data_IF_599614113515
#
_entry.id   IF_599614113515
#
_cell.length_a   1.000
_cell.length_b   1.000
_cell.length_c   1.000
_cell.angle_alpha   90.00
_cell.angle_beta   90.00
_cell.angle_gamma   90.00
#
_symmetry.space_group_name_H-M   'P 1'
#
loop_
_entity.id
_entity.type
_entity.pdbx_description
1 polymer ?
#
# COMPACT_ATOMS: atom_id res chain seq x y z
N UNK A 1 -36.87 -27.21 -5.40
CA UNK A 1 -36.41 -27.06 -3.72
C UNK A 1 -35.26 -26.95 -4.32
N UNK A 2 -34.13 -26.98 -3.96
CA UNK A 2 -32.41 -26.38 -3.81
C UNK A 2 -32.04 -26.38 -5.00
N UNK A 3 -31.93 -27.16 -5.77
CA UNK A 3 -31.97 -27.20 -7.87
C UNK A 3 -32.47 -26.17 -8.35
N UNK A 4 -33.91 -26.27 -7.72
CA UNK A 4 -34.69 -25.25 -8.39
C UNK A 4 -34.19 -23.69 -8.44
N UNK A 5 -34.19 -23.47 -7.01
CA UNK A 5 -33.19 -22.26 -6.55
C UNK A 5 -31.70 -21.76 -7.13
N UNK A 6 -31.08 -22.93 -7.31
CA UNK A 6 -29.86 -22.60 -7.79
C UNK A 6 -30.12 -22.52 -9.17
N UNK A 7 -31.19 -23.16 -10.36
CA UNK A 7 -31.32 -22.89 -11.30
C UNK A 7 -31.84 -20.98 -11.75
N UNK A 8 -32.37 -20.88 -10.74
CA UNK A 8 -33.61 -19.75 -11.11
C UNK A 8 -32.24 -18.10 -10.50
N UNK A 9 -31.40 -18.80 -9.71
CA UNK A 9 -30.58 -17.63 -9.86
C UNK A 9 -29.43 -17.47 -10.81
N UNK A 10 -29.18 -19.10 -12.00
CA UNK A 10 -28.49 -18.49 -12.47
C UNK A 10 -28.90 -18.21 -13.86
N UNK A 11 -30.28 -18.22 -13.99
CA UNK A 11 -31.28 -18.32 -15.03
C UNK A 11 -31.34 -16.52 -15.12
N UNK A 12 -32.15 -16.31 -13.92
CA UNK A 12 -32.09 -14.62 -13.45
C UNK A 12 -30.68 -13.82 -14.04
N UNK A 13 -29.39 -14.57 -13.83
CA UNK A 13 -28.79 -13.00 -14.60
C UNK A 13 -28.56 -13.43 -15.90
N UNK A 14 -28.80 -14.36 -16.35
CA UNK A 14 -28.83 -14.23 -17.89
C UNK A 14 -29.70 -13.59 -18.47
N UNK A 15 -30.96 -13.76 -17.73
CA UNK A 15 -32.18 -12.77 -18.40
C UNK A 15 -31.84 -11.55 -18.30
N UNK A 16 -31.33 -11.22 -16.70
CA UNK A 16 -31.26 -9.44 -16.23
C UNK A 16 -29.77 -9.11 -17.31
N UNK A 17 -29.03 -9.85 -17.49
CA UNK A 17 -28.02 -9.16 -18.99
C UNK A 17 -28.59 -9.47 -20.42
N UNK A 18 -29.77 -9.75 -20.71
CA UNK A 18 -30.32 -10.06 -22.09
C UNK A 18 -30.18 -10.98 -22.89
N UNK A 19 -29.30 -11.97 -22.23
CA UNK A 19 -28.92 -12.66 -23.34
C UNK A 19 -29.46 -13.83 -24.28
N UNK A 20 -30.98 -13.58 -23.44
CA UNK A 20 -32.05 -14.82 -24.23
C UNK A 20 -32.68 -13.67 -25.38
N UNK A 21 -32.92 -12.45 -24.98
CA UNK A 21 -32.80 -11.37 -26.51
C UNK A 21 -31.65 -11.36 -27.38
N UNK A 22 -30.66 -11.05 -26.78
CA UNK A 22 -29.43 -11.14 -27.47
C UNK A 22 -28.04 -12.13 -27.27
N UNK A 23 -28.62 -13.05 -27.94
CA UNK A 23 -27.70 -13.73 -27.84
C UNK A 23 -25.78 -14.33 -27.84
N UNK A 24 -25.68 -13.06 -28.98
CA UNK A 24 -24.39 -12.95 -29.58
C UNK A 24 -23.89 -11.35 -29.24
N UNK A 25 -24.02 -11.04 -27.87
CA UNK A 25 -23.84 -9.65 -27.06
C UNK A 25 -22.04 -9.45 -27.67
N UNK A 26 -21.61 -9.30 -28.77
CA UNK A 26 -20.45 -8.80 -29.15
C UNK A 26 -19.88 -8.21 -30.10
N UNK A 27 -20.16 -6.71 -30.06
CA UNK A 27 -19.99 -5.90 -31.32
C UNK A 27 -18.04 -5.69 -31.35
N UNK A 28 -17.30 -6.30 -32.56
CA UNK A 28 -15.90 -5.64 -32.31
C UNK A 28 -15.81 -4.36 -32.55
N UNK A 29 -15.99 -3.52 -32.48
CA UNK A 29 -16.60 -1.96 -33.20
C UNK A 29 -16.25 -1.51 -31.66
N UNK A 30 -17.43 -1.84 -30.99
CA UNK A 30 -17.53 -1.18 -29.32
C UNK A 30 -16.64 -1.70 -28.47
N UNK A 31 -16.25 -2.90 -28.61
CA UNK A 31 -14.95 -3.04 -27.86
C UNK A 31 -13.68 -2.24 -28.41
N UNK A 32 -13.72 -1.84 -29.39
CA UNK A 32 -12.45 -1.18 -30.09
C UNK A 32 -12.59 0.46 -29.39
N UNK A 33 -14.02 0.39 -29.25
CA UNK A 33 -14.17 2.45 -28.52
C UNK A 33 -14.70 2.25 -27.29
N UNK A 34 -14.74 1.57 -26.31
CA UNK A 34 -15.04 1.22 -24.77
C UNK A 34 -13.32 1.07 -24.03
N UNK A 35 -12.91 -0.81 -24.66
CA UNK A 35 -11.77 -0.94 -23.77
C UNK A 35 -10.30 0.29 -24.11
N UNK A 36 -9.68 0.41 -23.02
CA UNK A 36 -8.54 1.58 -23.35
C UNK A 36 -9.09 3.36 -23.55
N UNK A 37 -10.72 3.06 -23.62
CA UNK A 37 -10.81 4.61 -23.83
C UNK A 37 -10.45 5.49 -22.87
N UNK A 38 -9.99 7.14 -23.37
CA UNK A 38 -9.49 7.90 -22.76
C UNK A 38 -9.90 7.92 -20.98
N UNK A 39 -11.33 7.73 -21.16
CA UNK A 39 -12.22 7.71 -19.81
C UNK A 39 -11.55 6.52 -18.34
N UNK A 40 -11.37 5.37 -19.66
CA UNK A 40 -10.97 4.03 -18.32
C UNK A 40 -9.16 4.36 -18.00
N UNK A 41 -8.54 5.28 -18.84
CA UNK A 41 -7.21 5.47 -18.93
C UNK A 41 -6.78 6.39 -17.80
N UNK A 42 -7.54 7.50 -18.02
CA UNK A 42 -7.88 8.60 -16.84
C UNK A 42 -8.07 7.83 -15.53
N UNK A 43 -9.22 6.90 -15.44
CA UNK A 43 -9.48 6.52 -14.36
C UNK A 43 -8.27 5.37 -13.76
N UNK A 44 -7.97 4.92 -14.48
CA UNK A 44 -6.71 3.78 -13.85
C UNK A 44 -5.31 4.80 -13.74
N UNK A 45 -5.17 5.69 -14.00
CA UNK A 45 -3.96 6.93 -13.62
C UNK A 45 -4.57 7.25 -12.03
N UNK A 46 -5.97 7.52 -11.81
CA UNK A 46 -6.29 8.19 -10.72
C UNK A 46 -6.26 7.17 -9.65
N UNK A 47 -6.45 5.42 -9.74
CA UNK A 47 -6.56 4.85 -8.61
C UNK A 47 -4.60 4.63 -9.10
N UNK A 48 -4.20 4.70 -9.64
CA UNK A 48 -2.39 4.50 -8.95
C UNK A 48 -2.25 5.96 -8.59
N UNK A 49 -2.73 6.82 -8.78
CA UNK A 49 -2.06 8.09 -7.70
C UNK A 49 -2.69 7.93 -6.14
N UNK A 50 -3.92 7.42 -5.98
CA UNK A 50 -4.82 7.23 -4.77
C UNK A 50 -4.50 6.04 -3.95
N UNK A 51 -3.28 5.11 -4.68
CA UNK A 51 -2.78 3.88 -4.06
C UNK A 51 -1.64 3.98 -3.79
N UNK A 52 -0.74 4.93 -4.31
CA UNK A 52 0.52 4.94 -4.22
C UNK A 52 1.12 5.28 -2.74
N UNK A 53 1.86 4.49 -2.04
CA UNK A 53 2.05 5.05 -0.95
C UNK A 53 3.53 5.73 -0.41
N UNK A 54 3.61 6.91 0.39
CA UNK A 54 4.84 7.06 0.80
C UNK A 54 4.99 6.73 1.89
N UNK A 55 6.19 5.83 2.14
CA UNK A 55 7.03 5.85 3.65
C UNK A 55 7.69 5.72 4.30
N UNK A 56 8.50 6.86 3.37
CA UNK A 56 9.99 7.76 4.05
C UNK A 56 10.27 9.14 3.17
N UNK A 57 10.14 9.78 4.18
CA UNK A 57 10.88 11.17 3.62
C UNK A 57 11.90 12.12 4.31
N UNK A 58 13.04 11.79 4.24
CA UNK A 58 13.59 12.65 4.97
C UNK A 58 14.34 13.86 4.96
N UNK A 59 14.36 14.65 5.57
CA UNK A 59 14.44 16.12 5.34
C UNK A 59 13.90 16.90 4.07
N UNK A 60 12.16 16.44 3.59
CA UNK A 60 11.36 16.57 2.78
C UNK A 60 12.08 16.23 1.07
N UNK A 61 13.21 15.64 0.67
CA UNK A 61 13.42 15.50 0.17
C UNK A 61 12.19 15.13 -0.95
N UNK A 62 11.60 14.80 -1.08
CA UNK A 62 10.05 14.94 -1.88
C UNK A 62 9.15 16.05 -1.22
N UNK A 63 8.09 16.38 -2.42
CA UNK A 63 8.76 16.74 -3.85
C UNK A 63 9.65 16.91 -4.11
N UNK A 64 10.43 16.29 -5.69
CA UNK A 64 12.08 16.91 -5.60
C UNK A 64 11.65 18.39 -6.16
N UNK A 65 12.55 19.17 -5.60
CA UNK A 65 13.03 20.45 -5.62
C UNK A 65 13.96 20.75 -7.50
N UNK A 66 13.05 20.53 -8.70
CA UNK A 66 13.73 20.25 -10.05
C UNK A 66 14.75 21.74 -10.08
N UNK A 67 15.10 22.53 -9.44
CA UNK A 67 15.82 23.40 -9.90
C UNK A 67 17.21 22.97 -8.82
N UNK A 68 17.72 21.98 -7.65
CA UNK A 68 18.53 21.19 -7.64
C UNK A 68 19.18 20.25 -8.08
N UNK A 69 18.17 19.47 -9.11
CA UNK A 69 18.75 18.46 -9.95
C UNK A 69 18.80 18.65 -11.32
N UNK A 70 20.04 18.60 -12.11
CA UNK A 70 20.10 18.96 -13.41
C UNK A 70 19.76 17.61 -14.13
N UNK A 71 20.29 15.88 -13.65
CA UNK A 71 20.03 14.93 -14.26
C UNK A 71 19.89 13.68 -13.27
N UNK A 72 19.09 12.69 -13.66
CA UNK A 72 18.49 11.89 -12.89
C UNK A 72 19.19 10.20 -13.25
N UNK A 73 19.37 9.31 -12.61
CA UNK A 73 19.14 8.19 -12.75
C UNK A 73 18.14 7.28 -12.32
N UNK A 74 17.70 6.78 -13.41
CA UNK A 74 16.15 5.84 -12.80
C UNK A 74 17.18 4.52 -13.24
N UNK A 75 17.28 3.83 -12.12
CA UNK A 75 18.02 2.34 -12.01
C UNK A 75 16.82 1.24 -11.67
N UNK A 76 17.40 -0.37 -11.73
CA UNK A 76 16.96 -1.06 -11.13
C UNK A 76 15.98 -1.69 -12.12
N UNK A 77 15.50 -3.01 -11.55
CA UNK A 77 14.59 -3.83 -12.49
C UNK A 77 13.26 -3.14 -13.06
N UNK A 78 12.66 -2.62 -12.15
CA UNK A 78 11.53 -2.34 -11.98
C UNK A 78 11.21 -0.94 -13.03
N UNK A 79 12.52 -0.42 -13.45
CA UNK A 79 12.88 1.32 -13.89
C UNK A 79 11.93 1.19 -15.23
N UNK A 80 11.88 0.73 -15.72
CA UNK A 80 11.70 0.48 -16.70
C UNK A 80 11.14 -0.43 -17.96
N UNK A 81 10.11 -1.06 -16.81
CA UNK A 81 9.19 -1.63 -16.89
C UNK A 81 7.49 -1.38 -16.27
N UNK A 82 6.70 -2.09 -16.89
CA UNK A 82 5.46 -1.86 -16.25
C UNK A 82 4.70 -3.11 -15.95
N UNK A 83 4.40 -3.37 -15.02
CA UNK A 83 4.20 -4.15 -13.90
C UNK A 83 2.51 -4.53 -13.61
N UNK A 84 2.04 -5.58 -14.53
CA UNK A 84 0.27 -5.62 -14.38
C UNK A 84 -0.18 -5.96 -13.48
N UNK A 85 0.55 -7.17 -13.11
CA UNK A 85 -0.24 -8.02 -12.17
C UNK A 85 -0.28 -9.77 -12.75
N UNK A 86 -0.60 -10.37 -12.02
CA UNK A 86 -0.73 -11.91 -12.34
C UNK A 86 -2.07 -12.54 -13.61
N UNK A 87 -2.97 -11.90 -13.39
CA UNK A 87 -4.43 -12.17 -13.86
C UNK A 87 -4.14 -10.99 -15.03
N UNK A 88 -3.47 -10.18 -15.28
CA UNK A 88 -3.97 -9.40 -16.43
C UNK A 88 -2.83 -9.88 -17.82
N UNK A 89 -3.92 -9.69 -19.15
CA UNK A 89 -3.64 -10.53 -19.90
C UNK A 89 -2.28 -9.92 -20.75
N UNK A 90 -1.45 -10.00 -20.11
CA UNK A 90 -0.01 -8.92 -20.71
C UNK A 90 0.88 -10.17 -21.04
N UNK A 91 1.76 -9.76 -22.09
CA UNK A 91 3.07 -10.46 -22.07
C UNK A 91 4.71 -9.86 -21.90
N UNK A 92 5.36 -10.38 -21.40
CA UNK A 92 6.50 -9.97 -21.16
C UNK A 92 6.98 -8.69 -21.78
N UNK A 93 6.63 -8.66 -23.51
CA UNK A 93 7.02 -8.03 -24.26
C UNK A 93 5.94 -6.78 -24.72
N UNK A 94 4.62 -6.51 -24.02
CA UNK A 94 3.48 -5.78 -24.08
C UNK A 94 4.23 -4.80 -23.95
N UNK A 95 3.92 -3.77 -24.93
CA UNK A 95 4.06 -2.51 -25.21
C UNK A 95 3.05 -1.27 -24.30
N UNK A 96 2.17 -2.25 -23.92
CA UNK A 96 1.49 -1.10 -23.36
C UNK A 96 1.96 -0.24 -21.78
N UNK A 97 1.13 0.56 -21.58
CA UNK A 97 1.31 1.04 -20.22
C UNK A 97 2.93 2.18 -20.56
N UNK A 98 3.08 2.98 -19.17
CA UNK A 98 4.24 3.90 -19.02
C UNK A 98 5.13 3.61 -17.91
N UNK A 99 6.23 3.43 -18.25
CA UNK A 99 7.23 2.85 -16.79
C UNK A 99 7.45 4.12 -16.50
N UNK A 100 8.44 3.68 -15.10
CA UNK A 100 8.64 4.94 -14.23
C UNK A 100 9.69 5.97 -15.38
N UNK A 101 10.48 5.54 -15.96
CA UNK A 101 11.64 6.06 -17.04
C UNK A 101 10.99 6.97 -17.62
N UNK A 102 10.06 6.28 -18.68
CA UNK A 102 8.71 7.03 -19.46
C UNK A 102 7.83 8.14 -18.88
N UNK A 103 7.61 7.81 -17.98
CA UNK A 103 6.40 8.48 -16.86
C UNK A 103 7.36 10.07 -16.61
N UNK A 104 8.77 9.78 -16.06
CA UNK A 104 9.82 11.06 -15.56
C UNK A 104 9.99 11.69 -17.04
N UNK A 105 10.80 11.36 -18.35
CA UNK A 105 10.95 11.85 -19.46
C UNK A 105 9.11 12.36 -20.02
N UNK A 106 8.32 12.20 -19.77
CA UNK A 106 6.82 12.84 -20.15
C UNK A 106 7.39 13.80 -19.62
N UNK A 107 7.27 14.30 -18.07
CA UNK A 107 6.88 15.21 -16.97
C UNK A 107 8.25 16.11 -17.27
N UNK A 108 9.40 15.83 -16.99
CA UNK A 108 10.26 16.40 -16.92
C UNK A 108 10.89 16.97 -18.67
N UNK A 109 10.01 16.39 -19.72
CA UNK A 109 10.66 16.86 -20.98
C UNK A 109 12.48 16.71 -21.09
N UNK A 110 12.74 17.62 -21.96
CA UNK A 110 14.23 17.54 -22.77
C UNK A 110 14.67 18.83 -21.33
N UNK A 111 14.28 19.40 -20.28
CA UNK A 111 15.21 20.06 -19.45
C UNK A 111 15.85 19.15 -18.91
N UNK A 112 15.54 18.20 -18.23
CA UNK A 112 16.20 17.14 -17.36
C UNK A 112 17.10 15.83 -18.17
N UNK A 113 18.66 15.88 -18.10
CA UNK A 113 18.56 14.18 -18.65
C UNK A 113 18.46 13.16 -17.49
N UNK A 114 17.99 12.16 -18.03
CA UNK A 114 17.25 11.09 -17.43
C UNK A 114 18.42 9.85 -18.18
N UNK A 115 19.08 9.34 -17.08
CA UNK A 115 20.04 7.70 -17.47
C UNK A 115 19.20 6.74 -16.73
N UNK A 116 19.14 5.97 -17.56
CA UNK A 116 18.75 4.08 -17.42
C UNK A 116 19.48 3.16 -17.25
N UNK A 117 19.39 2.45 -16.41
CA UNK A 117 20.09 1.15 -16.58
C UNK A 117 18.96 -0.02 -15.39
N UNK A 118 19.09 -1.19 -15.97
CA UNK A 118 18.51 -1.97 -15.12
C UNK A 118 19.01 -2.58 -14.10
N UNK A 119 20.69 -2.82 -13.68
CA UNK A 119 21.06 -2.82 -12.85
C UNK A 119 21.73 -4.01 -12.22
N UNK A 120 20.60 -4.84 -12.45
CA UNK A 120 20.18 -6.37 -12.12
C UNK A 120 18.55 -7.07 -12.84
N UNK A 121 18.25 -7.81 -12.39
CA UNK A 121 17.51 -8.79 -12.97
C UNK A 121 16.31 -9.53 -11.54
N UNK A 122 15.30 -9.68 -11.53
CA UNK A 122 14.47 -10.23 -10.00
C UNK A 122 14.55 -11.15 -9.63
N UNK A 123 15.39 -12.16 -10.23
CA UNK A 123 16.00 -13.71 -10.01
C UNK A 123 17.21 -13.52 -9.67
N UNK A 124 18.40 -13.61 -10.76
CA UNK A 124 18.98 -14.24 -10.81
C UNK A 124 20.40 -12.79 -9.92
N UNK A 125 21.38 -13.58 -9.40
CA UNK A 125 22.50 -13.40 -8.22
C UNK A 125 23.69 -13.50 -9.31
N UNK A 126 23.90 -13.85 -11.15
CA UNK A 126 25.01 -14.07 -11.47
C UNK A 126 25.78 -12.84 -12.24
N UNK A 127 25.17 -11.76 -12.15
CA UNK A 127 25.68 -10.50 -13.31
C UNK A 127 26.03 -9.59 -12.19
N UNK A 128 27.50 -9.37 -11.69
CA UNK A 128 27.67 -8.02 -11.25
C UNK A 128 27.94 -6.64 -12.78
N UNK A 129 28.09 -6.54 -13.59
CA UNK A 129 28.18 -5.76 -14.71
C UNK A 129 27.31 -4.80 -14.90
N UNK A 130 25.90 -5.78 -14.84
CA UNK A 130 24.69 -4.63 -14.77
C UNK A 130 24.72 -3.84 -13.35
N UNK A 131 24.85 -4.62 -12.38
CA UNK A 131 25.20 -3.50 -10.83
C UNK A 131 26.17 -2.33 -11.29
N UNK A 132 27.20 -2.54 -12.21
CA UNK A 132 28.35 -1.11 -12.44
C UNK A 132 28.03 -0.40 -13.47
N UNK A 133 27.30 -0.63 -14.28
CA UNK A 133 26.34 0.10 -15.49
C UNK A 133 25.57 1.17 -14.92
N UNK A 134 24.85 0.66 -13.55
CA UNK A 134 23.32 1.47 -12.88
C UNK A 134 24.41 2.53 -11.91
N UNK A 135 25.89 2.09 -10.94
CA UNK A 135 26.54 2.86 -10.09
C UNK A 135 26.54 4.08 -11.64
N UNK A 136 27.15 3.80 -13.11
CA UNK A 136 27.66 4.68 -13.66
C UNK A 136 26.50 5.73 -14.32
N UNK A 137 25.82 5.07 -13.95
CA UNK A 137 24.43 6.22 -14.53
C UNK A 137 24.44 7.18 -13.07
N UNK A 138 24.56 6.09 -12.05
CA UNK A 138 24.36 7.67 -10.82
C UNK A 138 25.34 8.18 -10.81
N UNK A 139 26.86 7.52 -10.56
CA UNK A 139 27.76 8.80 -10.62
C UNK A 139 27.37 9.73 -11.83
N UNK A 140 27.04 10.01 -12.93
CA UNK A 140 26.85 10.94 -13.61
C UNK A 140 25.86 11.63 -13.52
N UNK A 141 24.67 11.67 -12.12
CA UNK A 141 23.54 11.82 -12.07
C UNK A 141 23.76 12.73 -10.65
N UNK A 142 22.86 13.70 -10.63
CA UNK A 142 22.74 14.40 -8.94
C UNK A 142 22.19 13.77 -8.10
N UNK A 143 20.60 12.13 -8.77
CA UNK A 143 19.71 11.87 -7.82
C UNK A 143 19.98 10.68 -8.50
N UNK A 144 19.45 9.76 -7.21
CA UNK A 144 19.25 8.21 -7.51
C UNK A 144 17.79 7.92 -7.50
N UNK A 145 16.98 7.45 -8.42
CA UNK A 145 15.55 6.39 -8.04
C UNK A 145 15.59 5.30 -8.28
N UNK A 146 15.42 4.37 -7.59
CA UNK A 146 16.16 3.09 -7.28
C UNK A 146 15.08 2.11 -7.37
N UNK A 147 14.49 1.72 -8.46
CA UNK A 147 13.10 0.73 -8.90
C UNK A 147 13.57 -0.44 -8.72
N UNK A 148 12.66 -0.99 -7.32
CA UNK A 148 12.99 -2.41 -7.09
C UNK A 148 11.72 -3.17 -6.80
N UNK A 149 11.63 -4.45 -6.39
CA UNK A 149 10.84 -5.58 -6.26
C UNK A 149 10.63 -6.42 -6.51
N UNK A 150 9.22 -6.85 -6.89
CA UNK A 150 8.80 -8.25 -7.56
C UNK A 150 7.96 -7.84 -8.83
N UNK A 151 7.88 -8.74 -9.59
CA UNK A 151 7.67 -9.29 -10.79
C UNK A 151 6.36 -10.49 -10.74
N UNK A 152 5.43 -10.10 -11.29
CA UNK A 152 4.23 -11.01 -11.86
C UNK A 152 4.01 -11.74 -13.15
N UNK A 153 3.81 -13.01 -13.37
CA UNK A 153 3.56 -12.61 -15.23
C UNK A 153 2.57 -13.65 -15.13
N UNK A 154 1.69 -13.86 -16.39
CA UNK A 154 0.29 -14.58 -16.27
C UNK A 154 1.02 -15.98 -16.43
N UNK A 155 -0.25 -16.24 -15.73
CA UNK A 155 -0.16 -18.49 -15.82
C UNK A 155 0.56 -18.43 -17.27
N UNK A 156 1.38 -19.55 -17.22
CA UNK A 156 1.62 -20.51 -18.11
C UNK A 156 2.62 -20.07 -19.14
N UNK A 157 3.64 -18.49 -18.89
CA UNK A 157 4.25 -18.53 -20.30
C UNK A 157 5.32 -18.09 -19.47
N UNK A 158 5.81 -18.57 -18.58
CA UNK A 158 7.33 -19.57 -18.30
C UNK A 158 7.71 -19.19 -16.70
N UNK A 159 8.45 -19.84 -15.91
CA UNK A 159 9.08 -20.03 -14.88
C UNK A 159 9.90 -18.26 -14.32
N UNK A 160 10.42 -18.27 -15.79
CA UNK A 160 11.97 -17.41 -15.85
C UNK A 160 12.09 -15.88 -15.43
N UNK A 161 10.28 -15.52 -15.23
CA UNK A 161 10.02 -13.89 -14.50
C UNK A 161 9.65 -13.57 -13.85
N UNK A 162 8.75 -14.71 -12.99
CA UNK A 162 7.79 -14.02 -12.14
C UNK A 162 8.51 -14.85 -10.45
N UNK A 163 8.59 -13.51 -9.91
CA UNK A 163 8.93 -13.63 -8.06
C UNK A 163 7.64 -13.15 -7.05
N UNK A 164 6.69 -13.47 -7.98
CA UNK A 164 5.28 -13.10 -6.89
C UNK A 164 4.19 -13.56 -7.91
N UNK A 165 3.66 -14.26 -7.75
CA UNK A 165 1.97 -14.52 -8.03
C UNK A 165 1.72 -16.14 -7.99
N UNK A 166 0.28 -16.51 -8.10
CA UNK A 166 0.09 -18.06 -8.47
C UNK A 166 1.11 -18.91 -8.82
N UNK A 167 1.55 -19.92 -7.95
CA UNK A 167 2.12 -21.13 -8.00
C UNK A 167 3.90 -19.98 -7.71
N UNK A 168 4.13 -19.32 -7.79
CA UNK A 168 5.47 -18.07 -7.34
C UNK A 168 5.57 -17.85 -6.36
N UNK A 169 5.59 -18.41 -4.87
CA UNK A 169 5.74 -18.02 -3.45
C UNK A 169 7.34 -18.02 -3.18
N UNK A 170 7.99 -16.94 -2.29
CA UNK A 170 8.90 -16.61 -1.95
C UNK A 170 9.50 -17.39 -0.71
N UNK A 171 10.38 -18.35 -0.40
CA UNK A 171 10.51 -18.88 0.88
C UNK A 171 11.37 -17.79 1.74
N UNK A 172 11.90 -16.70 1.50
CA UNK A 172 12.21 -15.00 1.74
C UNK A 172 11.31 -13.80 1.37
N UNK A 173 11.30 -12.48 2.47
CA UNK A 173 10.46 -11.83 2.69
C UNK A 173 11.56 -10.63 1.62
N UNK A 174 13.12 -10.82 1.31
CA UNK A 174 14.00 -10.10 1.21
C UNK A 174 13.85 -9.77 -0.24
N UNK A 175 14.86 -8.71 -0.65
CA UNK A 175 14.51 -8.51 -1.91
C UNK A 175 15.07 -9.75 -2.70
N UNK A 176 14.30 -9.79 -3.90
CA UNK A 176 14.58 -10.83 -5.04
C UNK A 176 16.24 -10.50 -5.85
N UNK A 177 16.94 -12.16 -5.97
CA UNK A 177 18.08 -11.54 -6.82
C UNK A 177 19.01 -10.49 -6.22
N UNK A 178 19.65 -9.89 -6.79
CA UNK A 178 21.00 -8.53 -6.37
C UNK A 178 20.48 -7.05 -6.24
N UNK A 179 19.02 -7.75 -6.04
CA UNK A 179 18.63 -5.73 -5.95
C UNK A 179 19.22 -5.02 -4.65
N UNK A 180 19.40 -5.77 -3.53
CA UNK A 180 19.80 -5.43 -2.11
C UNK A 180 21.30 -5.28 -2.41
N UNK A 181 22.23 -5.68 -3.16
CA UNK A 181 23.66 -5.55 -3.75
C UNK A 181 23.81 -4.22 -4.21
N UNK A 182 22.58 -4.06 -5.14
CA UNK A 182 22.20 -2.84 -6.28
C UNK A 182 21.89 -1.86 -5.11
N UNK A 183 20.91 -1.98 -4.17
CA UNK A 183 20.31 -0.20 -3.54
C UNK A 183 21.96 -0.29 -2.55
N UNK A 184 22.83 -1.40 -2.29
CA UNK A 184 24.06 -0.66 -1.41
C UNK A 184 25.17 -0.12 -2.02
N UNK A 185 25.30 -0.67 -3.40
CA UNK A 185 26.24 0.21 -4.32
C UNK A 185 26.02 1.55 -5.01
N UNK A 186 24.39 1.59 -5.15
CA UNK A 186 24.23 2.72 -5.58
C UNK A 186 24.44 3.69 -3.81
N UNK A 187 23.79 3.57 -3.00
CA UNK A 187 23.97 4.17 -1.84
C UNK A 187 25.39 4.68 -1.63
N UNK A 188 26.37 3.44 -2.08
CA UNK A 188 28.18 3.83 -2.06
C UNK A 188 28.53 5.35 -2.78
N UNK A 189 27.63 5.56 -4.04
CA UNK A 189 28.36 6.77 -4.33
C UNK A 189 28.00 7.73 -3.97
N UNK A 190 26.78 8.19 -2.39
CA UNK A 190 27.42 9.30 -1.85
C UNK A 190 26.03 10.42 -2.28
N UNK A 191 25.00 9.81 -3.45
CA UNK A 191 24.27 10.58 -4.05
C UNK A 191 22.77 10.64 -3.57
N UNK A 192 21.86 11.43 -3.46
CA UNK A 192 20.61 11.14 -2.64
C UNK A 192 19.74 10.25 -3.91
N UNK A 193 19.67 9.45 -2.64
CA UNK A 193 18.38 7.94 -3.05
C UNK A 193 17.36 7.59 -3.04
N UNK A 194 16.38 7.59 -3.50
CA UNK A 194 15.11 7.39 -3.71
C UNK A 194 14.35 6.16 -4.11
N UNK A 195 14.29 5.17 -3.42
CA UNK A 195 13.45 4.07 -2.88
C UNK A 195 12.26 3.94 -3.64
N UNK A 196 11.43 3.19 -4.76
CA UNK A 196 10.38 2.67 -5.20
C UNK A 196 10.12 1.48 -4.96
N UNK A 197 9.77 0.65 -4.61
CA UNK A 197 9.02 -0.35 -4.27
C UNK A 197 8.09 -0.93 -5.31
N UNK A 198 8.15 -1.64 -6.15
CA UNK A 198 6.61 -1.89 -6.88
C UNK A 198 7.00 -3.54 -6.70
N UNK A 199 5.98 -4.11 -5.73
CA UNK A 199 5.69 -5.55 -5.83
C UNK A 199 4.22 -5.59 -5.36
N UNK A 200 4.22 -7.43 -5.30
CA UNK A 200 2.99 -7.78 -4.98
C UNK A 200 2.31 -8.30 -4.17
N UNK A 201 3.41 -8.02 -3.03
CA UNK A 201 3.26 -8.40 -1.75
C UNK A 201 4.71 -7.76 -0.35
N UNK A 202 4.00 -7.07 0.57
CA UNK A 202 5.65 -6.83 1.35
C UNK A 202 6.68 -7.48 1.61
N UNK A 203 7.77 -6.63 1.35
CA UNK A 203 9.00 -7.14 1.46
C UNK A 203 9.62 -6.75 2.43
N UNK A 204 10.98 -7.27 2.92
CA UNK A 204 11.48 -6.69 4.23
C UNK A 204 12.71 -5.35 3.69
N UNK A 205 12.50 -4.12 4.13
CA UNK A 205 13.23 -2.93 3.72
C UNK A 205 13.37 -2.69 4.99
N UNK A 206 14.18 -3.10 5.57
CA UNK A 206 14.62 -2.15 7.12
C UNK A 206 15.98 -1.31 6.39
N UNK A 207 16.95 -2.14 5.69
CA UNK A 207 17.63 -1.74 4.79
C UNK A 207 18.10 -0.31 4.58
N UNK A 208 16.58 -0.18 3.93
CA UNK A 208 15.91 0.97 2.70
C UNK A 208 15.37 1.94 3.19
N UNK A 209 14.58 1.48 4.64
CA UNK A 209 14.34 2.25 5.56
C UNK A 209 14.97 3.54 6.33
N UNK A 210 16.58 2.68 6.51
CA UNK A 210 17.79 3.82 7.23
C UNK A 210 18.33 4.22 6.40
N UNK A 211 18.72 4.05 4.97
CA UNK A 211 19.75 4.40 4.28
C UNK A 211 18.58 5.18 3.22
N UNK A 212 17.74 4.82 2.43
CA UNK A 212 17.45 5.98 1.94
C UNK A 212 17.01 7.14 2.03
N UNK A 213 17.15 8.09 1.28
CA UNK A 213 16.19 9.46 1.43
C UNK A 213 14.90 9.37 1.89
N UNK A 214 14.14 8.81 0.50
CA UNK A 214 12.86 8.60 0.64
C UNK A 214 12.28 7.19 -0.01
N UNK A 215 11.18 6.59 0.29
CA UNK A 215 10.58 5.49 0.12
C UNK A 215 8.88 5.65 -0.46
N UNK A 216 8.78 4.92 -1.36
CA UNK A 216 7.32 5.05 -1.72
C UNK A 216 7.31 3.34 -1.92
N UNK A 217 6.27 2.87 -2.01
CA UNK A 217 5.12 1.86 -2.34
C UNK A 217 4.60 2.20 -3.50
N UNK A 218 4.58 0.68 -4.61
CA UNK A 218 3.32 0.82 -5.27
C UNK A 218 2.84 -0.36 -5.43
N UNK A 219 1.73 -0.85 -5.42
CA UNK A 219 1.32 -1.90 -5.37
C UNK A 219 1.28 -2.07 -7.11
N UNK A 220 1.14 -3.17 -7.90
CA UNK A 220 1.16 -3.56 -8.91
C UNK A 220 0.28 -2.56 -9.66
N UNK A 221 0.48 -1.74 -9.79
CA UNK A 221 -0.41 -0.39 -10.43
C UNK A 221 -1.14 -0.36 -11.94
N UNK A 222 -0.46 -1.24 -12.96
CA UNK A 222 -0.79 -1.60 -13.97
C UNK A 222 0.05 -0.77 -14.99
N UNK A 223 -1.32 0.04 -16.51
CA UNK A 223 -0.72 0.62 -17.57
C UNK A 223 -0.19 1.88 -16.93
N UNK A 224 -1.21 2.34 -15.91
CA UNK A 224 -0.68 4.31 -15.68
C UNK A 224 0.75 4.52 -14.43
N UNK A 225 1.42 2.95 -13.91
CA UNK A 225 2.19 3.05 -12.79
C UNK A 225 2.95 4.00 -12.80
N UNK A 226 4.03 4.51 -14.22
CA UNK A 226 5.22 5.24 -14.26
C UNK A 226 4.87 6.43 -14.38
N UNK A 227 3.27 7.08 -15.06
CA UNK A 227 2.90 8.16 -15.14
C UNK A 227 2.59 8.70 -13.63
N UNK A 228 1.91 7.73 -12.76
CA UNK A 228 1.62 8.26 -11.62
C UNK A 228 2.91 8.45 -10.32
N UNK A 229 3.77 7.43 -10.78
CA UNK A 229 5.33 7.62 -10.17
C UNK A 229 5.90 9.34 -9.83
N UNK A 230 5.53 9.27 -11.72
CA UNK A 230 6.19 10.43 -12.21
C UNK A 230 6.06 11.80 -11.69
N UNK A 231 4.29 11.46 -11.75
CA UNK A 231 3.60 12.63 -10.58
C UNK A 231 3.91 13.36 -9.37
N UNK A 232 3.82 12.01 -9.16
CA UNK A 232 3.87 11.50 -7.14
C UNK A 232 5.32 12.52 -7.03
N UNK A 233 6.48 11.93 -7.66
CA UNK A 233 7.79 12.25 -7.39
C UNK A 233 8.06 14.07 -7.71
N UNK A 234 7.50 14.58 -8.37
CA UNK A 234 7.56 15.49 -8.61
C UNK A 234 6.44 17.22 -8.40
N UNK A 235 5.62 15.63 -7.29
CA UNK A 235 4.85 16.97 -6.47
C UNK A 235 3.52 17.16 -7.25
N UNK A 236 3.16 16.68 -8.49
CA UNK A 236 1.80 17.42 -9.58
C UNK A 236 0.36 16.58 -8.65
N UNK A 237 0.99 15.72 -8.18
CA UNK A 237 0.01 14.68 -7.57
C UNK A 237 0.65 14.64 -5.48
N UNK A 238 0.24 14.79 -5.00
CA UNK A 238 0.56 14.47 -3.27
C UNK A 238 -0.13 13.29 -3.15
N UNK A 239 0.91 12.02 -2.81
CA UNK A 239 0.57 10.97 -2.10
C UNK A 239 -0.36 10.99 -0.75
N UNK A 240 -1.26 9.70 -0.71
CA UNK A 240 -2.77 9.57 0.03
C UNK A 240 -2.73 8.21 0.11
N UNK A 241 -2.39 7.18 -0.43
CA UNK A 241 -1.89 5.66 -0.06
C UNK A 241 -1.64 4.99 1.17
N UNK A 242 -2.43 4.16 1.97
CA UNK A 242 -2.00 3.93 3.43
C UNK A 242 -1.69 2.41 3.10
N UNK A 243 -0.63 1.68 3.76
CA UNK A 243 -0.67 0.24 3.63
C UNK A 243 -1.29 -0.54 4.07
N UNK A 244 -1.92 -1.56 4.05
CA UNK A 244 -2.97 -2.35 3.66
C UNK A 244 -2.78 -3.53 3.99
N UNK A 245 -1.43 -3.99 4.07
CA UNK A 245 -0.61 -4.82 4.76
C UNK A 245 0.71 -4.75 5.37
N UNK A 246 0.82 -4.74 6.86
CA UNK A 246 1.81 -4.65 7.91
C UNK A 246 3.61 -4.93 6.68
N UNK A 247 4.33 -4.00 6.97
CA UNK A 247 5.31 -4.71 6.37
C UNK A 247 6.44 -4.80 7.74
N UNK A 248 7.08 -6.36 7.37
CA UNK A 248 7.71 -6.85 7.76
C UNK A 248 9.23 -6.80 8.49
N UNK A 249 9.63 -6.35 9.37
CA UNK A 249 10.93 -6.26 9.69
C UNK A 249 12.22 -7.16 9.11
N UNK A 250 11.75 -8.08 9.57
CA UNK A 250 12.50 -9.63 8.39
C UNK A 250 11.08 -10.64 8.33
N UNK A 251 11.80 -12.00 7.53
CA UNK A 251 11.24 -12.92 7.60
C UNK A 251 10.62 -13.25 8.45
N UNK A 252 11.39 -13.00 9.53
CA UNK A 252 11.35 -13.90 10.97
C UNK A 252 10.39 -13.36 11.51
N UNK A 253 10.06 -12.06 11.20
CA UNK A 253 8.56 -11.21 12.25
C UNK A 253 7.64 -11.44 11.53
N UNK A 254 7.09 -12.70 10.52
CA UNK A 254 6.07 -12.85 10.34
C UNK A 254 5.33 -13.83 11.20
N UNK A 255 4.34 -13.30 11.24
CA UNK A 255 3.23 -12.77 10.74
C UNK A 255 3.14 -11.41 11.14
N UNK A 256 3.11 -10.51 10.60
CA UNK A 256 2.85 -9.28 11.64
C UNK A 256 1.34 -8.26 11.28
N UNK A 257 0.79 -9.04 12.26
CA UNK A 257 -0.16 -8.65 12.37
C UNK A 257 -0.79 -6.95 13.02
N UNK A 258 -1.51 -6.18 12.69
CA UNK A 258 -1.96 -5.31 13.02
C UNK A 258 -3.16 -5.72 14.41
N UNK A 259 -3.78 -6.76 13.61
CA UNK A 259 -4.81 -7.39 14.32
C UNK A 259 -4.53 -8.45 15.43
N UNK A 260 -3.33 -8.73 15.77
CA UNK A 260 -2.97 -9.82 16.80
C UNK A 260 -3.89 -10.20 18.13
N UNK A 261 -3.95 -11.36 18.29
CA UNK A 261 -4.92 -12.22 19.20
C UNK A 261 -3.89 -11.62 20.53
N UNK A 262 -4.54 -11.17 21.50
CA UNK A 262 -3.41 -11.43 23.18
C UNK A 262 -3.17 -12.65 23.34
N UNK A 263 -2.09 -12.53 24.07
CA UNK A 263 -1.79 -13.68 24.75
C UNK A 263 -0.61 -13.96 25.77
N UNK A 264 -0.55 -14.63 26.60
CA UNK A 264 -0.24 -13.88 27.85
C UNK A 264 1.35 -14.03 28.27
N UNK A 265 2.14 -13.59 26.63
CA UNK A 265 3.26 -13.54 26.38
C UNK A 265 4.12 -12.11 26.17
N UNK A 266 2.47 -11.44 25.66
CA UNK A 266 2.46 -10.21 24.92
C UNK A 266 3.34 -9.33 25.64
N UNK A 267 4.26 -9.18 26.38
CA UNK A 267 4.84 -7.80 26.42
C UNK A 267 5.91 -6.92 25.11
N UNK A 268 5.31 -6.37 24.80
CA UNK A 268 5.92 -6.11 23.26
C UNK A 268 6.33 -4.79 24.02
N UNK A 269 8.11 -4.95 23.87
CA UNK A 269 8.85 -3.67 24.11
C UNK A 269 9.35 -2.74 23.14
N UNK A 270 9.17 -1.17 23.84
CA UNK A 270 9.55 -0.39 22.55
C UNK A 270 10.90 -0.01 22.29
N UNK A 271 11.59 -0.90 21.95
CA UNK A 271 13.34 -1.69 21.94
C UNK A 271 13.41 -2.82 21.00
N UNK A 272 14.45 -2.65 20.13
CA UNK A 272 14.86 -4.43 20.35
C UNK A 272 15.31 -4.96 20.90
N UNK A 273 14.80 -6.79 21.06
CA UNK A 273 15.65 -7.95 22.07
C UNK A 273 17.02 -7.82 22.05
N UNK A 274 17.68 -7.96 22.94
CA UNK A 274 18.86 -8.69 23.30
C UNK A 274 19.01 -10.00 22.86
N UNK A 275 20.24 -10.81 23.30
CA UNK A 275 20.83 -12.23 23.78
C UNK A 275 20.06 -12.30 25.31
N UNK A 276 20.21 -10.98 26.11
CA UNK A 276 20.11 -11.18 27.89
C UNK A 276 18.50 -10.71 28.02
N UNK A 277 18.08 -9.78 26.82
CA UNK A 277 17.09 -9.58 27.30
C UNK A 277 15.93 -9.30 25.87
N UNK A 278 15.37 -10.56 25.31
CA UNK A 278 14.57 -10.63 24.41
C UNK A 278 13.40 -9.40 24.49
N UNK A 279 13.25 -9.01 23.36
CA UNK A 279 11.74 -7.97 23.43
C UNK A 279 10.63 -8.72 23.19
N UNK A 280 10.18 -9.14 23.40
CA UNK A 280 8.82 -10.08 23.10
C UNK A 280 8.37 -10.78 22.34
N UNK A 281 9.51 -12.24 22.48
CA UNK A 281 9.65 -13.07 21.18
C UNK A 281 11.54 -12.94 20.76
N UNK A 282 11.45 -11.91 20.32
CA UNK A 282 12.42 -11.76 19.33
C UNK A 282 13.72 -11.27 19.85
N UNK A 283 14.95 -11.94 19.14
CA UNK A 283 16.48 -11.90 19.71
C UNK A 283 16.45 -10.64 18.21
N UNK A 284 17.57 -9.40 19.05
CA UNK A 284 17.72 -8.58 17.83
C UNK A 284 16.75 -7.88 16.75
N UNK A 285 15.90 -7.90 17.04
CA UNK A 285 14.43 -7.03 16.41
C UNK A 285 13.51 -6.84 17.27
N UNK A 286 13.32 -5.87 16.71
CA UNK A 286 11.41 -5.07 17.02
C UNK A 286 10.73 -6.08 16.83
N UNK A 287 9.78 -6.21 18.26
CA UNK A 287 8.25 -6.92 17.99
C UNK A 287 7.21 -6.54 17.05
N UNK A 288 7.20 -5.24 16.54
CA UNK A 288 6.55 -4.45 15.57
C UNK A 288 6.79 -4.51 13.98
N UNK A 289 5.66 -4.07 13.36
CA UNK A 289 6.23 -4.28 12.03
C UNK A 289 7.18 -2.93 11.18
N UNK A 290 7.74 -2.96 10.71
CA UNK A 290 8.49 -2.03 9.70
C UNK A 290 7.92 -0.77 9.68
N UNK A 291 6.59 -0.52 8.91
CA UNK A 291 5.84 0.10 8.72
C UNK A 291 4.44 -0.52 9.16
N UNK A 292 3.15 -0.25 10.12
CA UNK A 292 2.11 -0.83 10.65
C UNK A 292 0.92 -0.74 9.59
N UNK A 293 -0.18 -1.29 9.71
CA UNK A 293 -1.43 -1.37 8.75
C UNK A 293 -1.48 0.61 8.68
N UNK A 294 -2.19 0.73 7.83
CA UNK A 294 -2.73 2.14 7.77
C UNK A 294 -1.32 3.01 7.42
N UNK A 295 -0.29 3.22 7.71
CA UNK A 295 0.24 3.89 7.52
C UNK A 295 0.55 4.51 6.68
N UNK A 296 1.28 5.84 6.30
CA UNK A 296 1.12 6.49 4.76
C UNK A 296 1.72 8.16 5.58
N UNK A 297 2.52 8.39 4.64
CA UNK A 297 3.16 10.17 4.67
C UNK A 297 2.18 10.97 3.67
N UNK A 298 2.01 11.77 3.79
CA UNK A 298 1.71 13.01 2.61
C UNK A 298 2.74 14.11 2.55
N UNK A 299 2.81 15.16 1.43
CA UNK A 299 3.55 16.44 1.48
C UNK A 299 2.72 17.12 2.10
N UNK A 300 1.94 17.22 3.32
CA UNK A 300 1.50 18.10 3.78
C UNK A 300 0.99 17.55 5.34
N UNK A 301 0.79 18.13 5.96
CA UNK A 301 0.38 17.34 7.07
C UNK A 301 -0.39 17.78 8.09
N UNK A 302 -1.55 16.71 8.66
CA UNK A 302 -2.78 16.45 9.60
C UNK A 302 -2.63 16.62 10.64
N UNK A 303 -3.83 17.72 11.62
CA UNK A 303 -4.00 17.57 13.45
C UNK A 303 -4.97 17.48 13.21
N UNK A 304 -5.01 16.42 14.29
CA UNK A 304 -6.66 15.62 14.79
C UNK A 304 -7.11 16.68 15.94
N UNK A 305 -8.13 16.78 15.92
CA UNK A 305 -8.76 17.58 17.18
C UNK A 305 -10.21 17.25 16.97
N UNK A 306 -11.09 17.64 18.61
CA UNK A 306 -12.72 17.17 18.94
C UNK A 306 -12.64 15.71 18.33
N UNK A 307 -12.45 14.88 19.10
CA UNK A 307 -13.59 13.69 19.06
C UNK A 307 -14.48 13.79 19.46
N UNK A 308 -16.11 13.44 19.28
CA UNK A 308 -17.16 12.95 19.85
C UNK A 308 -17.70 12.03 19.49
N UNK A 309 -18.69 11.08 20.35
CA UNK A 309 -19.34 9.95 19.56
C UNK A 309 -21.02 10.47 20.01
N UNK A 310 -22.08 9.90 19.03
CA UNK A 310 -23.50 10.13 19.19
C UNK A 310 -23.84 9.59 20.89
N UNK A 311 -23.23 8.43 21.40
CA UNK A 311 -23.49 8.51 22.63
C UNK A 311 -22.27 7.43 23.28
N UNK A 312 -22.53 7.23 24.46
CA UNK A 312 -21.64 6.38 25.34
C UNK A 312 -22.23 5.12 25.77
N UNK A 313 -23.78 4.90 25.35
CA UNK A 313 -23.99 3.54 25.72
C UNK A 313 -25.10 3.04 24.61
N UNK A 314 -24.50 1.81 24.11
CA UNK A 314 -25.50 1.24 23.04
C UNK A 314 -26.51 -0.24 23.54
N UNK A 315 -27.04 -0.35 22.72
CA UNK A 315 -27.91 -1.60 22.18
C UNK A 315 -26.79 -2.46 21.54
N UNK A 316 -27.65 -3.73 21.31
CA UNK A 316 -26.62 -3.84 20.26
C UNK A 316 -27.52 -3.98 19.14
N UNK A 317 -28.41 -3.16 18.74
CA UNK A 317 -28.82 -2.35 17.83
C UNK A 317 -28.28 -0.92 17.45
N UNK A 318 -28.26 -0.46 15.86
CA UNK A 318 -28.10 0.65 15.93
C UNK A 318 -26.71 0.96 15.29
N UNK A 319 -26.17 2.49 15.50
CA UNK A 319 -24.85 2.87 14.61
C UNK A 319 -24.08 3.67 15.92
N UNK A 320 -22.79 3.46 15.91
CA UNK A 320 -21.96 3.93 16.44
C UNK A 320 -21.83 5.41 15.10
N UNK A 321 -21.79 6.72 15.71
CA UNK A 321 -21.34 7.64 14.79
C UNK A 321 -19.78 8.18 15.73
N UNK A 322 -18.75 8.20 15.03
CA UNK A 322 -17.78 9.20 15.63
C UNK A 322 -17.29 10.09 14.68
N UNK A 323 -17.54 11.39 15.35
CA UNK A 323 -16.90 12.85 14.51
C UNK A 323 -15.87 13.84 15.06
N UNK A 324 -15.02 13.25 14.05
CA UNK A 324 -13.46 14.11 14.15
C UNK A 324 -13.32 15.38 13.28
N UNK A 325 -12.47 16.35 14.09
CA UNK A 325 -11.95 17.41 13.49
C UNK A 325 -10.61 17.15 12.76
N UNK A 326 -10.10 16.88 11.25
CA UNK A 326 -9.03 17.20 10.82
C UNK A 326 -8.81 18.15 10.24
N UNK A 327 -7.46 19.21 10.38
CA UNK A 327 -6.96 20.09 9.80
C UNK A 327 -5.54 19.86 8.75
N UNK A 328 -5.43 20.18 7.65
CA UNK A 328 -4.51 20.54 7.25
C UNK A 328 -3.58 21.85 7.58
N UNK A 329 -2.44 21.47 7.95
CA UNK A 329 -1.73 22.45 8.51
C UNK A 329 -0.66 22.48 7.88
N UNK A 330 -0.30 22.07 6.63
CA UNK A 330 0.67 22.63 5.60
C UNK A 330 0.20 23.39 4.69
N UNK A 331 1.44 23.51 3.37
CA UNK A 331 1.64 24.32 2.83
C UNK A 331 0.70 23.87 1.19
N UNK A 332 0.26 22.79 1.33
CA UNK A 332 -0.36 21.56 -0.06
C UNK A 332 -1.86 21.27 0.30
N UNK A 333 -2.32 21.13 -0.32
CA UNK A 333 -3.68 20.38 -0.33
C UNK A 333 -3.16 19.06 -0.33
N UNK A 334 -3.98 18.18 0.63
CA UNK A 334 -3.83 16.40 0.82
C UNK A 334 -5.33 16.04 1.07
N UNK A 335 -4.94 14.94 0.63
CA UNK A 335 -5.71 13.32 1.41
C UNK A 335 -5.71 12.84 2.49
N UNK A 336 -6.32 13.19 3.09
CA UNK A 336 -5.79 12.23 4.60
C UNK A 336 -7.41 10.86 4.75
N UNK A 337 -6.64 10.24 5.66
CA UNK A 337 -7.69 8.69 5.57
C UNK A 337 -7.93 8.44 7.19
N UNK A 338 -8.61 9.29 7.25
CA UNK A 338 -9.29 8.77 9.13
C UNK A 338 -9.18 7.41 9.17
N UNK A 339 -9.34 6.90 10.26
CA UNK A 339 -9.19 5.32 10.54
C UNK A 339 -9.90 5.08 12.03
N UNK A 340 -11.03 4.07 11.79
CA UNK A 340 -11.69 3.71 13.19
C UNK A 340 -11.77 2.25 13.59
N UNK A 341 -10.78 2.15 14.51
CA UNK A 341 -10.69 0.57 14.93
C UNK A 341 -11.92 0.54 15.93
N UNK A 342 -11.96 -0.60 16.23
CA UNK A 342 -12.58 -1.05 17.70
C UNK A 342 -11.76 -2.27 18.23
N UNK A 343 -11.85 -1.75 19.70
CA UNK A 343 -11.58 -3.39 20.22
C UNK A 343 -12.34 -3.75 21.33
N UNK A 344 -12.72 -5.16 21.28
CA UNK A 344 -13.71 -5.40 22.41
C UNK A 344 -12.71 -5.56 23.99
N UNK A 345 -12.99 -5.34 25.30
CA UNK A 345 -12.18 -5.44 25.81
C UNK A 345 -12.18 -6.78 26.96
N UNK A 346 -13.39 -6.89 26.87
CA UNK A 346 -13.86 -8.49 27.11
C UNK A 346 -14.69 -9.35 26.22
N UNK A 347 -14.48 -10.50 26.13
CA UNK A 347 -15.20 -11.22 25.25
C UNK A 347 -15.07 -12.93 25.64
N UNK A 348 -16.55 -13.03 25.04
CA UNK A 348 -16.65 -15.23 25.48
C UNK A 348 -15.01 -15.58 25.01
N UNK A 349 -14.69 -15.34 23.81
CA UNK A 349 -14.10 -15.84 23.01
C UNK A 349 -12.97 -14.72 22.53
N UNK A 350 -11.72 -15.58 22.34
CA UNK A 350 -10.39 -14.81 22.00
C UNK A 350 -11.08 -13.67 20.97
N UNK A 351 -10.66 -12.35 20.64
CA UNK A 351 -10.67 -11.64 19.65
C UNK A 351 -9.42 -10.93 19.52
N UNK A 352 -9.65 -10.19 18.44
CA UNK A 352 -8.11 -9.23 17.95
C UNK A 352 -8.16 -7.96 19.02
N UNK A 353 -7.12 -7.70 19.37
CA UNK A 353 -6.61 -6.27 20.14
C UNK A 353 -7.37 -5.19 19.55
N UNK A 354 -7.73 -5.12 18.57
CA UNK A 354 -8.57 -4.33 17.36
C UNK A 354 -8.61 -4.36 16.31
N UNK A 355 -9.60 -4.27 15.65
CA UNK A 355 -10.31 -3.89 14.23
C UNK A 355 -10.37 -3.00 13.63
N UNK A 356 -10.11 -2.74 12.27
CA UNK A 356 -10.44 -1.33 11.28
C UNK A 356 -11.87 -1.75 10.99
N UNK A 357 -12.96 -1.12 11.78
CA UNK A 357 -14.65 -0.86 11.48
C UNK A 357 -14.77 0.05 10.42
N UNK A 358 -14.45 0.95 10.36
CA UNK A 358 -14.37 2.08 9.33
C UNK A 358 -13.07 3.12 8.83
N UNK A 359 -13.15 3.83 7.52
CA UNK A 359 -12.22 4.39 7.39
C UNK A 359 -12.73 5.67 5.73
N UNK A 360 -11.88 6.69 6.07
CA UNK A 360 -13.31 7.50 5.12
C UNK A 360 -11.36 8.59 4.47
N UNK A 361 -11.44 8.41 2.83
CA UNK A 361 -10.20 9.25 2.75
C UNK A 361 -11.04 10.56 2.11
N UNK A 362 -10.52 11.55 3.26
CA UNK A 362 -10.85 13.05 2.89
C UNK A 362 -9.75 14.04 2.08
N UNK A 363 -10.09 14.60 1.38
CA UNK A 363 -9.29 16.00 0.35
C UNK A 363 -9.46 17.31 1.61
N UNK A 364 -8.65 17.90 1.95
CA UNK A 364 -8.59 18.85 2.52
C UNK A 364 -7.40 19.79 2.16
N UNK A 365 -7.98 20.96 1.58
CA UNK A 365 -6.99 21.97 1.49
C UNK A 365 -5.94 22.53 2.60
N UNK A 366 -5.03 23.35 2.13
CA UNK A 366 -3.86 24.06 2.69
C UNK A 366 -4.32 24.96 3.81
N UNK A 367 -4.82 24.50 4.93
CA UNK A 367 -5.15 25.66 6.10
C UNK A 367 -6.23 25.45 6.07
N UNK A 368 -7.46 24.66 5.39
CA UNK A 368 -8.37 24.36 6.11
C UNK A 368 -8.67 23.03 7.07
N UNK A 369 -9.72 23.17 7.84
CA UNK A 369 -10.26 22.04 8.86
C UNK A 369 -11.64 21.73 7.98
N UNK A 370 -11.96 20.30 8.27
CA UNK A 370 -12.89 19.42 8.00
C UNK A 370 -13.76 18.68 8.90
N UNK A 371 -14.54 18.93 9.68
CA UNK A 371 -14.95 17.66 10.23
C UNK A 371 -15.46 15.98 9.55
N UNK A 372 -14.97 14.82 10.34
CA UNK A 372 -14.75 13.54 9.43
C UNK A 372 -15.67 13.06 10.36
N UNK A 373 -16.95 12.33 9.44
CA UNK A 373 -17.37 11.42 10.00
C UNK A 373 -18.06 10.17 9.88
N UNK A 374 -17.45 9.28 10.99
CA UNK A 374 -17.83 7.73 10.42
C UNK A 374 -18.67 6.45 11.35
N UNK A 375 -19.26 6.09 10.50
CA UNK A 375 -19.93 5.08 11.02
C UNK A 375 -19.75 3.61 11.08
N UNK A 376 -20.38 2.76 12.20
CA UNK A 376 -20.02 2.06 12.35
C UNK A 376 -21.61 1.18 12.83
N UNK A 377 -21.81 0.25 12.56
CA UNK A 377 -23.36 -0.13 12.48
C UNK A 377 -22.86 -1.45 13.97
N UNK A 378 -23.75 -1.53 14.92
CA UNK A 378 -23.32 -1.98 16.23
C UNK A 378 -23.12 -3.98 15.29
N UNK A 379 -23.86 -4.35 14.70
CA UNK A 379 -23.47 -5.78 13.83
C UNK A 379 -22.27 -6.17 13.55
N UNK A 380 -21.25 -4.78 13.76
CA UNK A 380 -20.02 -4.80 12.88
C UNK A 380 -19.51 -5.16 14.23
N UNK A 381 -19.63 -4.93 15.31
CA UNK A 381 -19.50 -5.77 16.81
C UNK A 381 -19.55 -7.19 16.87
N UNK A 382 -20.42 -7.65 16.04
CA UNK A 382 -20.43 -9.16 16.44
C UNK A 382 -19.38 -9.92 16.33
N UNK A 383 -19.08 -10.80 17.34
CA UNK A 383 -18.45 -12.16 17.16
C UNK A 383 -19.28 -13.33 17.02
N UNK A 384 -18.40 -14.32 16.74
CA UNK A 384 -19.52 -15.44 16.84
C UNK A 384 -19.21 -16.47 17.84
N UNK A 385 -20.34 -16.72 18.71
CA UNK A 385 -20.31 -17.38 20.40
C UNK A 385 -19.25 -19.18 19.27
N UNK A 386 -19.42 -19.75 20.89
CA UNK A 386 -19.20 -20.98 20.85
C UNK A 386 -20.07 -21.90 20.31
N UNK A 387 -21.57 -21.30 19.32
CA UNK A 387 -22.36 -22.15 18.69
C UNK A 387 -22.29 -21.18 17.37
N UNK A 388 -21.26 -21.07 17.13
CA UNK A 388 -21.22 -20.36 15.68
C UNK A 388 -22.96 -19.74 15.83
N UNK A 389 -22.74 -18.59 16.65
CA UNK A 389 -23.99 -17.77 15.63
C UNK A 389 -23.01 -16.43 16.14
N UNK A 390 -23.27 -15.24 15.39
CA UNK A 390 -23.21 -13.83 15.03
C UNK A 390 -23.73 -13.40 16.38
N UNK A 391 -23.18 -12.35 17.36
CA UNK A 391 -23.80 -11.94 19.04
C UNK A 391 -22.79 -10.80 19.12
N UNK A 392 -23.24 -9.83 19.19
CA UNK A 392 -22.64 -8.72 19.85
C UNK A 392 -23.05 -8.47 21.28
N UNK A 393 -22.15 -8.93 22.42
CA UNK A 393 -22.07 -9.71 23.73
C UNK A 393 -22.10 -7.71 24.37
N UNK A 394 -22.45 -7.79 25.74
CA UNK A 394 -22.78 -6.82 26.27
C UNK A 394 -21.31 -6.75 27.02
N UNK A 395 -20.77 -5.54 26.98
CA UNK A 395 -19.32 -4.97 28.07
C UNK A 395 -18.84 -3.93 27.01
N UNK A 396 -17.89 -3.67 27.74
CA UNK A 396 -16.92 -2.50 27.26
C UNK A 396 -16.51 -2.33 26.29
N UNK A 397 -16.61 -1.40 25.12
CA UNK A 397 -15.87 -1.32 23.75
C UNK A 397 -14.99 -0.02 23.77
N UNK A 398 -13.44 -0.24 23.18
CA UNK A 398 -12.80 0.93 22.68
C UNK A 398 -12.88 1.17 21.60
N UNK A 399 -13.24 2.97 21.39
CA UNK A 399 -13.59 3.31 20.08
C UNK A 399 -12.01 4.56 19.46
N UNK A 400 -11.44 3.76 18.84
CA UNK A 400 -10.13 4.38 18.36
C UNK A 400 -9.93 4.66 16.93
N UNK A 401 -9.83 6.23 16.94
CA UNK A 401 -10.01 6.99 15.39
C UNK A 401 -8.15 7.27 15.64
N UNK A 402 -7.53 7.05 14.41
CA UNK A 402 -6.44 7.32 13.77
C UNK A 402 -6.03 7.64 12.81
N UNK A 403 -5.05 7.66 12.22
CA UNK A 403 -4.18 7.83 11.46
C UNK A 403 -3.41 6.34 10.71
N UNK A 404 -3.54 5.84 11.47
CA UNK A 404 -2.82 3.89 11.18
C UNK A 404 -3.25 3.35 12.66
N UNK A 405 -3.06 2.23 12.65
CA UNK A 405 -2.99 0.98 13.66
C UNK A 405 -2.35 1.61 14.58
N UNK A 406 -1.42 2.31 15.16
CA UNK A 406 -0.45 2.27 15.81
C UNK A 406 -0.61 3.82 16.35
N UNK A 407 -0.85 4.50 15.20
CA UNK A 407 -0.88 6.11 15.33
C UNK A 407 -2.53 6.68 15.77
N UNK A 408 -3.05 6.39 16.57
CA UNK A 408 -4.16 6.76 17.56
C UNK A 408 -4.16 7.75 18.15
N UNK A 409 -4.86 8.76 17.58
CA UNK A 409 -4.91 10.60 18.39
C UNK A 409 -6.22 10.29 19.16
N UNK A 410 -7.29 9.48 19.31
CA UNK A 410 -8.63 9.55 20.20
C UNK A 410 -8.55 8.41 20.79
N UNK A 411 -8.87 7.80 21.83
CA UNK A 411 -9.43 6.48 22.79
C UNK A 411 -10.97 6.73 23.60
N UNK A 412 -11.81 6.21 22.93
CA UNK A 412 -12.96 6.54 23.89
C UNK A 412 -13.90 5.24 23.83
N UNK A 413 -14.21 5.02 25.25
CA UNK A 413 -14.90 3.65 26.04
C UNK A 413 -16.43 3.85 25.51
N UNK A 414 -17.00 2.85 25.21
CA UNK A 414 -18.44 2.47 25.22
C UNK A 414 -19.29 1.33 26.18
N UNK A 415 -20.48 1.58 25.95
CA UNK A 415 -21.18 0.56 26.66
C UNK A 415 -21.86 -0.33 25.97
N UNK A 416 -22.05 -1.31 25.58
CA UNK A 416 -22.96 -1.73 25.24
C UNK A 416 -23.99 -2.64 26.46
N UNK A 417 -25.08 -2.89 26.18
CA UNK A 417 -25.78 -3.30 26.91
C UNK A 417 -26.79 -4.51 26.34
#
# INVERSE_FOLDING_TARGET
AYIDKAVRRVLYVKFALGLFDRPYYGDPKLVKKVVRSDKHIALAKEVADESTILLENKNNILPLDLSKYKSIAVVGPNSNQTVFGDYSWTTPDTKEGVTLYQGLQQVLGKKKTILQADGCNWWNRADSKDIEQAVKAVEQSDLAIVAVGTRSTFLGRGPRYSTAGEGFDLSSLELPGNQSELLKAVKATGKPMIVVLISGKPLVMSWAKENADAVLVQWYAGEQQGRSLADILVGNVNPSGRVNVSFPRSTGNTPCFYNYYPTDRVQRFDRPGTYEEPAGHYIFEHPYALWEFGYGLSYTNFNYSGCTLNDSIYSDQGTIVATVEVENTGKRDGKEVVQLYVRDKISSVSTPIKQLKAFKKVFIKAGEKKKVTLEVPMSELALYDVRMKPVVEPGEFEIQIGSSSDRIHFNKTILVK
#
